data_IF_548793574334
#
_entry.id   IF_548793574334
#
_cell.length_a   1.000
_cell.length_b   1.000
_cell.length_c   1.000
_cell.angle_alpha   90.00
_cell.angle_beta   90.00
_cell.angle_gamma   90.00
#
_symmetry.space_group_name_H-M   'P 1'
#
loop_
_entity.id
_entity.type
_entity.pdbx_description
1 polymer ?
#
# COMPACT_ATOMS: atom_id res chain seq x y z
N UNK A 1 -12.76 34.07 10.89
CA UNK A 1 -12.25 33.35 9.50
C UNK A 1 -10.79 32.78 10.25
N UNK A 2 -10.67 31.23 10.72
CA UNK A 2 -9.70 31.01 11.45
C UNK A 2 -8.92 30.50 10.41
N UNK A 3 -7.76 31.12 10.07
CA UNK A 3 -6.36 30.96 9.56
C UNK A 3 -5.70 29.88 10.53
N UNK A 4 -5.47 28.48 9.41
CA UNK A 4 -5.25 27.71 9.62
C UNK A 4 -3.54 27.60 9.12
N UNK A 5 -2.89 27.75 10.38
CA UNK A 5 -1.31 27.62 10.99
C UNK A 5 -0.66 26.46 9.61
N UNK A 6 -0.08 26.64 9.00
CA UNK A 6 0.70 25.76 8.09
C UNK A 6 0.99 25.03 9.17
N UNK A 7 0.67 23.71 9.30
CA UNK A 7 1.63 22.68 10.35
C UNK A 7 2.56 22.59 9.93
N UNK A 8 3.94 22.76 10.81
CA UNK A 8 5.31 22.35 10.58
C UNK A 8 5.54 21.17 10.25
N UNK A 9 6.13 20.73 9.05
CA UNK A 9 6.54 19.38 8.99
C UNK A 9 7.48 19.21 9.85
N UNK A 10 6.44 18.09 10.42
CA UNK A 10 7.20 16.63 11.08
C UNK A 10 7.93 15.92 10.45
N UNK A 11 8.92 15.47 11.05
CA UNK A 11 9.65 14.21 10.53
C UNK A 11 8.65 13.14 11.24
N UNK A 12 8.58 12.57 10.16
CA UNK A 12 7.93 11.32 10.64
C UNK A 12 8.39 9.78 9.45
N UNK A 13 8.62 8.88 10.66
CA UNK A 13 8.81 8.01 9.68
C UNK A 13 8.13 6.90 8.75
N UNK A 14 8.93 6.52 7.89
CA UNK A 14 8.00 6.16 6.50
C UNK A 14 8.85 5.27 5.39
N UNK A 15 8.08 5.21 4.23
CA UNK A 15 8.78 4.54 3.47
C UNK A 15 8.20 5.52 2.31
N UNK A 16 9.16 5.49 1.47
CA UNK A 16 9.00 6.22 0.02
C UNK A 16 8.76 4.91 -1.14
N UNK A 17 7.88 4.79 -1.69
CA UNK A 17 7.41 3.38 -2.90
C UNK A 17 7.68 4.36 -4.30
N UNK A 18 7.70 3.33 -5.02
CA UNK A 18 7.37 4.03 -6.51
C UNK A 18 5.90 3.48 -7.02
N UNK A 19 5.20 3.96 -7.39
CA UNK A 19 3.89 3.26 -7.69
C UNK A 19 3.49 3.92 -9.13
N UNK A 20 3.52 3.19 -10.26
CA UNK A 20 3.07 3.65 -11.73
C UNK A 20 4.12 4.66 -11.55
N UNK A 21 5.14 4.75 -11.71
CA UNK A 21 6.28 6.16 -12.11
C UNK A 21 6.32 6.87 -10.89
N UNK A 22 5.07 6.78 -10.23
CA UNK A 22 4.89 8.22 -9.25
C UNK A 22 5.45 8.13 -7.41
N UNK A 23 5.64 8.88 -7.43
CA UNK A 23 6.69 8.77 -5.62
C UNK A 23 5.31 8.56 -4.56
N UNK A 24 5.17 7.85 -4.06
CA UNK A 24 4.43 7.81 -2.76
C UNK A 24 4.90 7.00 -1.43
N UNK A 25 4.56 7.70 -0.54
CA UNK A 25 4.39 7.91 1.04
C UNK A 25 4.04 7.01 1.90
N UNK A 26 4.14 5.55 2.77
CA UNK A 26 3.46 4.86 3.49
C UNK A 26 4.37 5.12 4.47
N UNK A 27 2.81 5.53 5.85
CA UNK A 27 3.29 5.71 7.26
C UNK A 27 4.05 4.15 7.45
N UNK A 28 5.15 4.29 8.58
CA UNK A 28 5.62 3.66 9.19
C UNK A 28 4.75 2.63 10.25
N UNK A 29 3.28 3.89 10.10
CA UNK A 29 2.49 2.67 11.28
C UNK A 29 1.92 2.18 10.26
N UNK A 30 1.30 1.65 9.00
CA UNK A 30 0.90 0.57 7.85
C UNK A 30 2.03 0.24 7.29
N UNK A 31 2.97 -0.10 7.67
CA UNK A 31 4.16 -0.98 6.78
C UNK A 31 4.71 -1.55 7.97
N UNK A 32 4.16 -2.82 8.26
CA UNK A 32 5.01 -4.00 8.55
C UNK A 32 6.50 -4.59 8.46
N UNK A 33 6.65 -5.04 7.23
CA UNK A 33 7.76 -5.50 6.60
C UNK A 33 7.78 -5.39 5.26
N UNK A 34 9.35 -5.78 4.37
CA UNK A 34 9.16 -5.56 2.97
C UNK A 34 9.89 -7.66 3.31
N UNK A 35 8.78 -8.17 2.32
CA UNK A 35 9.42 -9.58 2.28
C UNK A 35 9.86 -9.74 0.56
N UNK A 36 11.16 -11.15 0.15
CA UNK A 36 11.12 -11.45 -1.18
C UNK A 36 9.48 -11.57 -1.84
N UNK A 37 9.05 -11.40 -2.43
CA UNK A 37 8.09 -11.86 -3.54
C UNK A 37 7.65 -13.40 -3.32
N UNK A 38 6.37 -13.84 -2.89
CA UNK A 38 5.88 -15.06 -2.16
C UNK A 38 5.18 -15.72 -3.77
N UNK A 39 5.60 -17.04 -3.62
CA UNK A 39 4.07 -17.84 -4.20
C UNK A 39 2.89 -16.72 -4.70
N UNK A 40 2.68 -16.13 -5.55
CA UNK A 40 0.68 -16.34 -5.78
C UNK A 40 0.19 -16.96 -5.80
N UNK A 41 -0.93 -16.99 -5.58
CA UNK A 41 -2.29 -18.52 -5.56
C UNK A 41 -3.68 -17.55 -6.25
N UNK A 42 -4.08 -17.42 -7.14
CA UNK A 42 -5.41 -16.76 -7.45
C UNK A 42 -6.71 -17.44 -6.98
N UNK A 43 -7.49 -16.80 -6.44
CA UNK A 43 -8.56 -17.78 -5.69
C UNK A 43 -10.02 -17.55 -7.36
N UNK A 44 -10.12 -18.93 -7.37
CA UNK A 44 -11.14 -19.06 -8.09
C UNK A 44 -12.30 -18.22 -7.99
N UNK A 45 -12.81 -17.91 -8.64
CA UNK A 45 -14.50 -17.27 -9.15
C UNK A 45 -14.39 -16.01 -8.03
N UNK A 46 -12.98 -15.33 -7.26
CA UNK A 46 -13.10 -14.20 -6.92
C UNK A 46 -12.60 -13.18 -7.44
N UNK A 47 -12.05 -13.07 -7.98
CA UNK A 47 -10.81 -12.20 -8.48
C UNK A 47 -9.92 -11.78 -7.78
N UNK A 48 -9.66 -12.57 -6.24
CA UNK A 48 -8.86 -11.74 -5.31
C UNK A 48 -7.36 -13.36 -6.02
N UNK A 49 -6.23 -12.43 -4.94
CA UNK A 49 -4.96 -12.91 -5.26
C UNK A 49 -4.35 -12.89 -4.01
N UNK A 50 -4.33 -14.50 -3.49
CA UNK A 50 -3.30 -14.70 -1.66
C UNK A 50 -1.86 -15.30 -1.84
N UNK A 51 -0.91 -14.84 -0.89
CA UNK A 51 -0.14 -15.20 -1.11
C UNK A 51 0.17 -16.06 0.70
N UNK A 52 0.75 -16.91 1.08
CA UNK A 52 1.78 -17.65 2.28
C UNK A 52 2.47 -16.92 2.36
N UNK A 53 2.77 -16.11 3.59
CA UNK A 53 3.99 -15.12 4.20
C UNK A 53 3.90 -15.65 5.42
N UNK A 54 5.66 -16.04 5.77
CA UNK A 54 5.78 -16.24 7.48
C UNK A 54 4.42 -16.88 7.91
N UNK A 55 3.73 -17.88 7.59
CA UNK A 55 2.56 -19.34 8.05
C UNK A 55 1.79 -18.29 7.96
N UNK A 56 0.89 -17.64 7.64
CA UNK A 56 0.20 -16.43 7.27
C UNK A 56 -0.89 -16.44 6.07
N UNK A 57 -1.74 -16.47 5.95
CA UNK A 57 -2.16 -16.01 4.58
C UNK A 57 -2.80 -15.13 4.47
N UNK A 58 -2.20 -14.25 3.51
CA UNK A 58 -2.03 -12.78 2.98
C UNK A 58 -3.14 -12.23 1.53
N UNK A 59 -4.35 -11.57 1.71
CA UNK A 59 -4.46 -11.20 0.32
C UNK A 59 -3.92 -10.10 0.23
N UNK A 60 -3.46 -10.52 -1.28
CA UNK A 60 -2.60 -9.60 -2.61
C UNK A 60 -2.96 -8.96 -3.39
N UNK A 61 -2.63 -7.37 -2.96
CA UNK A 61 -3.17 -6.14 -4.21
C UNK A 61 -1.78 -5.87 -4.51
N UNK A 62 -2.44 -6.28 -5.99
CA UNK A 62 -1.07 -5.18 -7.17
C UNK A 62 -1.73 -4.00 -7.39
N UNK A 63 -1.23 -3.12 -7.22
CA UNK A 63 -1.05 -1.39 -7.04
C UNK A 63 -0.15 -0.98 -8.46
N UNK A 64 0.94 -1.88 -8.73
CA UNK A 64 1.64 -1.91 -9.91
C UNK A 64 1.96 -2.55 -10.72
N UNK A 65 3.41 -2.62 -11.53
CA UNK A 65 3.97 -3.47 -12.24
C UNK A 65 4.46 -4.68 -11.41
N UNK A 66 5.10 -6.04 -11.35
CA UNK A 66 5.23 -6.66 -10.38
C UNK A 66 7.21 -6.46 -10.31
N UNK A 67 6.81 -6.13 -8.78
CA UNK A 67 8.07 -5.63 -8.32
C UNK A 67 9.43 -6.84 -7.90
N UNK A 68 10.10 -6.18 -7.04
CA UNK A 68 10.79 -7.23 -6.58
C UNK A 68 10.79 -7.97 -4.88
N UNK A 69 9.93 -7.01 -4.35
CA UNK A 69 9.94 -7.47 -3.33
C UNK A 69 8.01 -7.08 -3.07
N UNK A 70 7.43 -8.04 -2.09
CA UNK A 70 6.38 -7.81 -1.87
C UNK A 70 6.20 -6.74 -0.57
N UNK A 71 5.32 -5.50 -0.27
CA UNK A 71 5.30 -4.61 0.83
C UNK A 71 4.12 -5.53 1.57
N UNK A 72 4.58 -5.68 2.63
CA UNK A 72 3.55 -5.86 4.01
C UNK A 72 2.97 -5.03 4.88
N UNK A 73 1.55 -4.85 4.73
CA UNK A 73 0.89 -3.43 5.75
C UNK A 73 -0.21 -4.08 6.62
N UNK A 74 -0.71 -3.10 7.50
CA UNK A 74 -1.71 -3.50 8.12
C UNK A 74 -2.59 -2.56 7.97
N UNK A 75 -3.92 -2.57 7.63
CA UNK A 75 -4.83 -2.04 7.96
C UNK A 75 -5.96 -2.64 9.12
N UNK A 76 -6.17 -2.34 9.69
CA UNK A 76 -6.68 -2.31 11.29
C UNK A 76 -6.41 -3.80 11.41
N UNK A 77 -6.57 -4.55 12.08
CA UNK A 77 -6.13 -5.88 12.81
C UNK A 77 -5.47 -6.38 11.75
N UNK A 78 -5.95 -6.52 10.23
CA UNK A 78 -5.38 -7.47 8.94
C UNK A 78 -4.19 -6.93 8.18
N UNK A 79 -3.32 -8.07 7.91
CA UNK A 79 -2.28 -7.91 7.02
C UNK A 79 -2.43 -7.79 5.58
N UNK A 80 -1.97 -7.02 5.12
CA UNK A 80 -2.02 -7.13 3.22
C UNK A 80 -1.11 -7.11 2.39
N UNK A 81 -0.58 -7.93 1.65
CA UNK A 81 0.51 -7.21 0.62
C UNK A 81 0.27 -6.77 -0.08
N UNK A 82 0.98 -5.87 -0.59
CA UNK A 82 1.38 -4.84 -1.86
C UNK A 82 2.20 -4.98 -2.61
N UNK A 83 1.73 -5.89 -4.21
CA UNK A 83 2.71 -5.98 -5.08
C UNK A 83 2.99 -4.35 -6.11
N UNK A 84 3.99 -4.23 -6.68
CA UNK A 84 4.18 -3.03 -7.11
C UNK A 84 4.44 -1.75 -6.46
N UNK A 85 4.29 -1.61 -5.00
CA UNK A 85 5.29 -0.61 -4.30
C UNK A 85 6.28 -0.96 -3.95
N UNK A 86 7.63 -1.41 -4.31
CA UNK A 86 8.77 -1.38 -4.10
C UNK A 86 9.28 -0.41 -3.45
N UNK A 87 10.24 -0.34 -1.93
CA UNK A 87 10.59 0.68 -1.76
C UNK A 87 11.53 1.31 -2.15
N UNK A 88 11.40 2.62 -2.48
CA UNK A 88 12.78 3.37 -3.27
C UNK A 88 13.74 3.94 -1.58
N UNK A 89 13.42 4.24 -0.56
CA UNK A 89 13.98 4.58 0.57
C UNK A 89 12.91 4.32 2.18
N UNK A 90 13.65 4.35 2.75
CA UNK A 90 13.50 3.76 4.69
C UNK A 90 13.68 4.91 5.61
N UNK A 91 12.42 5.58 6.27
CA UNK A 91 13.69 6.29 7.14
C UNK A 91 12.30 7.98 7.57
N UNK A 92 13.12 8.69 8.26
CA UNK A 92 12.15 9.41 8.61
C UNK A 92 12.76 10.69 7.37
N UNK A 93 11.56 11.50 7.10
CA UNK A 93 10.77 12.27 6.29
C UNK A 93 10.01 13.49 6.77
N UNK A 94 10.68 14.72 6.26
CA UNK A 94 9.64 15.76 6.39
C UNK A 94 8.30 15.89 5.82
N UNK A 95 7.40 15.32 6.51
CA UNK A 95 6.24 15.32 6.03
C UNK A 95 4.63 16.03 6.75
N UNK A 96 3.67 16.11 6.27
CA UNK A 96 2.40 16.33 6.38
C UNK A 96 1.12 15.00 6.24
N UNK A 97 -0.07 15.70 6.30
CA UNK A 97 -1.04 14.38 6.35
C UNK A 97 -1.38 14.57 4.79
N UNK A 98 -0.58 15.06 3.90
CA UNK A 98 -1.09 14.99 2.39
C UNK A 98 0.51 14.27 1.78
N UNK A 99 1.73 13.72 2.57
CA UNK A 99 2.83 12.90 1.78
C UNK A 99 3.67 13.50 2.44
N UNK A 100 5.23 13.22 1.77
CA UNK A 100 6.78 13.46 2.69
C UNK A 100 7.29 14.13 1.41
N UNK A 101 8.35 15.07 1.97
CA UNK A 101 9.41 14.97 0.82
C UNK A 101 10.25 14.22 0.41
N UNK A 102 10.59 14.04 -0.62
CA UNK A 102 11.65 13.45 -1.08
C UNK A 102 12.47 13.75 -2.43
N UNK A 103 14.00 13.55 -2.06
CA UNK A 103 14.84 14.36 -3.19
C UNK A 103 14.17 15.59 -4.10
N UNK A 104 13.52 16.87 -3.05
CA UNK A 104 12.99 17.86 -3.57
C UNK A 104 11.59 17.43 -4.19
N UNK A 105 11.06 16.69 -4.60
CA UNK A 105 9.72 15.90 -4.87
C UNK A 105 8.76 15.57 -4.21
N UNK A 106 7.47 15.93 -4.16
CA UNK A 106 6.42 15.53 -3.02
C UNK A 106 6.06 13.73 -3.33
N UNK A 107 6.15 13.34 -2.35
CA UNK A 107 5.60 12.21 -2.41
C UNK A 107 4.18 12.21 -1.73
N UNK A 108 3.35 11.78 -2.27
CA UNK A 108 1.97 12.07 -1.90
C UNK A 108 1.77 10.40 -0.82
N UNK A 109 0.94 10.70 -0.13
CA UNK A 109 0.12 10.00 0.84
C UNK A 109 0.00 8.87 0.16
N UNK A 110 -0.08 7.46 0.53
CA UNK A 110 -0.46 6.65 -0.04
C UNK A 110 -0.83 5.87 0.89
N UNK A 111 -2.76 5.97 1.30
CA UNK A 111 -3.69 5.30 2.25
C UNK A 111 -4.08 3.71 1.82
N UNK A 112 -3.57 2.85 2.63
CA UNK A 112 -3.11 0.99 2.13
C UNK A 112 -4.69 1.21 2.39
N UNK A 113 -5.90 1.62 3.33
CA UNK A 113 -6.99 1.36 3.79
C UNK A 113 -7.85 1.75 2.38
N UNK A 114 -7.84 2.70 1.84
CA UNK A 114 -8.27 2.90 0.50
C UNK A 114 -8.13 2.03 -0.52
N UNK A 115 -6.76 1.72 -0.80
CA UNK A 115 -6.58 0.44 -1.75
C UNK A 115 -7.28 -0.76 -1.12
N UNK A 116 -7.02 -1.26 -0.29
CA UNK A 116 -7.98 -2.27 0.22
C UNK A 116 -9.29 -1.95 -0.37
N UNK A 117 -10.11 -0.98 0.10
CA UNK A 117 -11.47 -0.99 -0.30
C UNK A 117 -11.84 -0.64 -1.72
N UNK A 118 -11.01 -0.40 -2.32
CA UNK A 118 -10.83 -0.09 -3.91
C UNK A 118 -10.42 -1.23 -4.77
N UNK A 119 -9.89 -2.49 -3.65
CA UNK A 119 -9.73 -4.06 -4.49
C UNK A 119 -10.93 -4.36 -4.38
N UNK A 120 -11.53 -4.55 -3.08
CA UNK A 120 -12.64 -5.30 -3.24
C UNK A 120 -14.02 -5.07 -3.86
N UNK A 121 -14.20 -3.69 -4.23
CA UNK A 121 -14.85 -3.15 -5.07
C UNK A 121 -14.58 -3.26 -6.72
N UNK A 122 -13.22 -3.92 -6.95
CA UNK A 122 -13.15 -4.92 -8.59
C UNK A 122 -13.08 -6.02 -8.51
N UNK A 123 -13.23 -6.72 -7.05
CA UNK A 123 -13.30 -7.96 -7.29
C UNK A 123 -15.00 -8.70 -6.75
N UNK A 124 -15.79 -7.46 -6.47
CA UNK A 124 -17.19 -8.29 -6.34
C UNK A 124 -18.13 -8.74 -7.29
N UNK A 125 -18.21 -9.93 -6.67
CA UNK A 125 -18.93 -10.80 -7.14
C UNK A 125 -20.09 -10.72 -8.34
N UNK A 126 -19.74 -10.74 -9.45
CA UNK A 126 -20.52 -10.80 -10.57
C UNK A 126 -21.65 -11.93 -10.59
N UNK A 127 -22.60 -11.79 -9.79
CA UNK A 127 -23.35 -12.60 -9.83
C UNK A 127 -24.39 -12.82 -11.13
N UNK A 128 -24.15 -12.81 -12.23
CA UNK A 128 -25.17 -13.36 -13.17
C UNK A 128 -25.38 -14.42 -13.16
N UNK A 129 -27.08 -14.19 -12.97
CA UNK A 129 -27.84 -15.50 -12.34
C UNK A 129 -28.17 -16.19 -13.64
N UNK A 130 -27.93 -17.50 -13.85
CA UNK A 130 -28.09 -18.63 -14.95
C UNK A 130 -30.00 -18.05 -14.35
N UNK A 131 -30.91 -17.92 -15.92
CA UNK A 131 -31.86 -18.25 -16.24
C UNK A 131 -31.91 -18.13 -17.71
#
# INVERSE_FOLDING_TARGET
>A
MVTQSPALPLHRAGVVVRLNGELRFLSAQSVRRFVPLPVLSDVAGTGLTMALVDGQVLPIIAVGPRGSALTVCEVGAELVGLIGADPEAVGFFEADGSGAMFHGQRAAALDVAELVRASVRRGGFEHEGEA
#
